data_IF_302811276788
#
_entry.id   IF_302811276788
#
_cell.length_a   1.000
_cell.length_b   1.000
_cell.length_c   1.000
_cell.angle_alpha   90.00
_cell.angle_beta   90.00
_cell.angle_gamma   90.00
#
_symmetry.space_group_name_H-M   'P 1'
#
loop_
_entity.id
_entity.type
_entity.pdbx_description
1 polymer ?
#
# COMPACT_ATOMS: atom_id res chain seq x y z
N UNK A 1 17.80 -13.58 -12.00
CA UNK A 1 17.78 -15.00 -12.15
C UNK A 1 18.64 -15.57 -10.83
N UNK A 2 18.81 -14.91 -9.36
CA UNK A 2 19.01 -14.90 -8.01
C UNK A 2 18.30 -15.81 -7.32
N UNK A 3 18.35 -16.55 -6.37
CA UNK A 3 18.05 -16.54 -5.21
C UNK A 3 17.44 -15.93 -3.95
N UNK A 4 16.80 -15.58 -3.30
CA UNK A 4 16.66 -14.40 -2.12
C UNK A 4 17.37 -15.31 -1.51
N UNK A 5 18.38 -14.43 -0.91
CA UNK A 5 19.51 -14.70 0.27
C UNK A 5 18.76 -14.21 1.43
N UNK A 6 18.31 -12.82 1.98
CA UNK A 6 17.48 -12.39 2.77
C UNK A 6 16.85 -11.79 3.30
N UNK A 7 16.19 -11.73 4.12
CA UNK A 7 15.00 -10.54 4.66
C UNK A 7 15.38 -9.89 5.52
N UNK A 8 15.12 -8.59 5.75
CA UNK A 8 15.38 -7.97 6.58
C UNK A 8 13.80 -6.74 6.96
N UNK A 9 13.58 -6.21 7.88
CA UNK A 9 12.21 -6.18 8.27
C UNK A 9 12.17 -4.71 9.21
N UNK A 10 11.99 -3.49 9.11
CA UNK A 10 11.56 -2.53 10.13
C UNK A 10 9.88 -2.39 9.80
N UNK A 11 9.44 -2.60 11.53
CA UNK A 11 8.51 -3.01 11.70
C UNK A 11 7.52 -1.48 12.01
N UNK A 12 8.22 -0.93 12.86
CA UNK A 12 7.58 0.53 13.12
C UNK A 12 8.09 1.54 12.67
N UNK A 13 8.75 1.32 10.83
CA UNK A 13 8.71 2.52 10.10
C UNK A 13 10.21 3.23 10.34
N UNK A 14 10.65 2.99 11.63
CA UNK A 14 11.55 4.53 11.93
C UNK A 14 13.39 4.00 10.96
N UNK A 15 13.24 3.32 10.07
CA UNK A 15 14.66 3.28 9.47
C UNK A 15 15.44 2.47 9.63
N UNK A 16 14.79 1.62 10.62
CA UNK A 16 16.61 0.90 10.80
C UNK A 16 15.97 -0.25 11.15
N UNK A 17 16.39 -1.65 11.03
CA UNK A 17 16.21 -3.07 10.71
C UNK A 17 15.92 -3.57 12.27
N UNK A 18 14.17 -3.85 12.48
CA UNK A 18 14.35 -4.68 13.89
C UNK A 18 14.60 -5.61 13.74
N UNK A 19 14.62 -6.80 12.72
CA UNK A 19 14.93 -8.24 12.67
C UNK A 19 15.21 -8.52 11.32
N UNK A 20 15.58 -9.69 10.93
CA UNK A 20 16.95 -9.87 10.01
C UNK A 20 17.18 -11.57 9.63
N UNK A 21 16.59 -12.36 9.03
CA UNK A 21 16.50 -13.93 8.87
C UNK A 21 17.41 -14.19 7.38
N UNK A 22 17.40 -15.50 7.00
CA UNK A 22 17.30 -15.70 5.81
C UNK A 22 16.02 -17.07 5.48
N UNK A 23 15.00 -16.76 6.55
CA UNK A 23 13.91 -17.70 6.30
C UNK A 23 12.93 -16.63 6.37
N UNK A 24 11.90 -16.74 5.25
CA UNK A 24 11.04 -15.79 4.31
C UNK A 24 10.10 -15.75 6.32
N UNK A 25 9.90 -16.18 7.14
CA UNK A 25 9.27 -16.13 8.27
C UNK A 25 9.75 -14.77 9.48
N UNK A 26 8.58 -13.99 9.93
CA UNK A 26 8.98 -13.59 10.85
C UNK A 26 7.71 -12.82 11.15
N UNK A 27 7.80 -12.75 12.97
CA UNK A 27 6.91 -12.83 14.02
C UNK A 27 7.36 -11.32 14.87
N UNK A 28 6.19 -10.34 15.28
CA UNK A 28 6.16 -8.96 15.69
C UNK A 28 5.34 -8.58 16.56
N UNK A 29 5.34 -8.06 17.82
CA UNK A 29 4.30 -7.80 18.48
C UNK A 29 4.25 -5.72 18.76
N UNK A 30 3.42 -5.35 18.45
CA UNK A 30 3.24 -4.33 18.51
C UNK A 30 2.96 -4.13 19.95
N UNK A 31 3.33 -2.76 20.85
CA UNK A 31 3.28 -2.63 22.32
C UNK A 31 2.04 -1.85 22.64
N UNK A 32 1.97 -0.70 21.37
CA UNK A 32 1.25 0.00 21.86
C UNK A 32 -0.14 0.35 20.58
N UNK A 33 -0.66 1.18 20.27
CA UNK A 33 -1.75 1.93 19.49
C UNK A 33 -1.03 2.58 18.54
N UNK A 34 -1.63 2.55 17.15
CA UNK A 34 -0.95 3.34 15.78
C UNK A 34 -1.39 3.07 14.59
N UNK A 35 -0.21 3.47 13.75
CA UNK A 35 -0.35 3.63 12.36
C UNK A 35 1.12 3.03 12.32
N UNK A 36 1.74 1.52 11.62
CA UNK A 36 2.93 1.22 11.58
C UNK A 36 2.77 1.20 9.89
N UNK A 37 4.51 1.41 9.33
CA UNK A 37 4.90 1.21 8.29
C UNK A 37 5.30 0.16 8.24
N UNK A 38 5.40 -0.97 7.86
CA UNK A 38 5.84 -2.20 8.01
C UNK A 38 6.73 -2.29 6.34
N UNK A 39 7.96 -2.30 6.58
CA UNK A 39 9.15 -2.45 5.10
C UNK A 39 10.03 -3.79 5.73
N UNK A 40 9.93 -4.26 4.43
CA UNK A 40 10.69 -5.44 3.99
C UNK A 40 11.30 -5.54 3.21
N UNK A 41 12.54 -5.56 3.28
CA UNK A 41 13.83 -5.41 2.25
C UNK A 41 14.39 -7.04 2.22
N UNK A 42 13.89 -7.30 0.80
CA UNK A 42 14.64 -8.46 0.27
C UNK A 42 15.86 -8.37 -0.41
N UNK A 43 17.06 -9.82 -0.12
CA UNK A 43 18.30 -9.12 -0.62
C UNK A 43 18.50 -10.60 -1.61
N UNK A 44 19.28 -10.90 -2.92
CA UNK A 44 19.13 -11.89 -3.53
C UNK A 44 21.03 -11.98 -3.45
N UNK A 45 21.48 -13.16 -3.61
CA UNK A 45 22.74 -13.65 -3.67
C UNK A 45 23.77 -13.00 -4.58
N UNK A 46 22.51 -11.79 -5.58
CA UNK A 46 23.62 -10.76 -6.05
C UNK A 46 23.84 -9.70 -5.32
N UNK A 47 23.62 -9.55 -4.64
CA UNK A 47 23.60 -8.69 -3.42
C UNK A 47 22.31 -6.92 -3.88
N UNK A 48 21.32 -7.70 -4.73
CA UNK A 48 20.22 -6.62 -5.04
C UNK A 48 19.21 -6.68 -4.38
N UNK A 49 19.02 -5.55 -3.57
CA UNK A 49 17.68 -5.41 -3.01
C UNK A 49 16.43 -5.04 -3.64
N UNK A 50 15.61 -5.35 -3.23
CA UNK A 50 13.81 -4.84 -3.75
C UNK A 50 13.40 -4.50 -1.87
N UNK A 51 12.37 -3.19 -2.15
CA UNK A 51 11.83 -3.32 -0.20
C UNK A 51 10.09 -3.40 -1.18
N UNK A 52 9.41 -3.63 -0.38
CA UNK A 52 8.00 -3.60 -0.06
C UNK A 52 7.81 -2.94 1.18
N UNK A 53 6.46 -2.43 1.29
CA UNK A 53 5.63 -1.78 2.44
C UNK A 53 3.99 -2.43 2.36
N UNK A 54 3.94 -1.94 4.19
CA UNK A 54 2.52 -2.47 4.26
C UNK A 54 1.82 -1.36 4.88
N UNK A 55 1.10 -0.74 5.03
CA UNK A 55 0.49 -0.03 6.32
C UNK A 55 -0.78 -0.68 7.69
N UNK A 56 -0.29 -0.92 8.73
CA UNK A 56 -1.19 -2.00 10.04
C UNK A 56 -1.40 -0.40 10.81
N UNK A 57 -2.86 -0.79 11.16
CA UNK A 57 -3.64 0.14 12.45
C UNK A 57 -3.36 -0.91 13.23
N UNK A 58 -2.93 -0.44 14.51
CA UNK A 58 -2.87 -1.16 15.92
C UNK A 58 -3.82 -0.53 16.78
N UNK A 59 -4.85 -1.20 17.38
CA UNK A 59 -5.79 -0.26 17.88
C UNK A 59 -5.92 -1.27 19.54
N UNK A 60 -6.81 -1.07 20.23
CA UNK A 60 -7.27 -1.59 21.42
C UNK A 60 -6.14 -2.10 22.66
N UNK A 61 -4.61 -1.10 22.22
CA UNK A 61 -4.03 -0.87 23.33
C UNK A 61 -3.73 0.10 24.18
N UNK A 62 -2.39 0.30 24.80
CA UNK A 62 -1.81 1.66 25.33
C UNK A 62 -1.33 2.24 24.52
N UNK A 63 -2.03 3.75 24.63
CA UNK A 63 -0.92 4.93 23.44
C UNK A 63 -2.43 5.85 22.99
N UNK A 64 -2.17 7.13 22.11
CA UNK A 64 -2.80 7.53 21.07
C UNK A 64 -2.73 7.11 19.95
N UNK A 65 -3.85 6.85 18.98
CA UNK A 65 -4.14 6.54 17.59
C UNK A 65 -3.97 7.96 17.14
N UNK A 66 -2.63 8.52 16.45
CA UNK A 66 -2.63 9.48 15.64
C UNK A 66 -3.57 9.42 13.94
N UNK A 67 -5.10 9.71 14.34
CA UNK A 67 -5.86 9.57 13.04
C UNK A 67 -6.99 10.44 12.92
N UNK A 68 -7.34 11.22 12.18
CA UNK A 68 -8.60 12.06 11.71
C UNK A 68 -9.58 11.49 11.03
N UNK A 69 -10.27 12.43 10.91
CA UNK A 69 -11.83 11.91 9.57
C UNK A 69 -10.76 11.59 8.52
N UNK A 70 -11.26 10.94 7.60
CA UNK A 70 -11.03 10.40 6.25
C UNK A 70 -11.67 10.25 5.37
N UNK A 71 -11.56 10.25 4.43
CA UNK A 71 -12.47 9.92 3.47
C UNK A 71 -12.13 9.27 2.11
N UNK A 72 -12.82 8.44 1.69
CA UNK A 72 -12.18 7.60 0.75
C UNK A 72 -13.33 7.98 -0.56
N UNK A 73 -13.08 8.04 -1.69
CA UNK A 73 -14.22 8.07 -2.37
C UNK A 73 -13.72 6.87 -3.96
N UNK A 74 -14.57 5.85 -3.98
CA UNK A 74 -14.54 4.73 -5.18
C UNK A 74 -15.17 5.58 -6.33
N UNK A 75 -14.61 5.46 -7.52
CA UNK A 75 -15.10 5.52 -8.80
C UNK A 75 -15.17 4.32 -9.77
N UNK A 76 -16.56 4.47 -10.22
CA UNK A 76 -16.78 2.78 -11.08
C UNK A 76 -16.76 3.76 -12.73
N UNK A 77 -15.64 3.40 -13.32
CA UNK A 77 -15.64 4.16 -14.82
C UNK A 77 -15.74 3.20 -15.98
N UNK A 78 -16.19 2.01 -15.42
CA UNK A 78 -16.28 1.05 -16.27
C UNK A 78 -17.76 0.93 -16.97
N UNK A 79 -17.96 0.58 -18.15
CA UNK A 79 -18.98 0.22 -19.24
C UNK A 79 -20.21 -0.37 -18.33
N UNK A 80 -19.72 -1.22 -17.00
CA UNK A 80 -20.71 -2.14 -16.42
C UNK A 80 -20.59 -1.97 -14.50
N UNK A 81 -21.55 -2.75 -14.18
CA UNK A 81 -20.90 -2.90 -12.20
C UNK A 81 -20.11 -3.92 -12.05
N UNK A 82 -19.59 -3.19 -10.98
CA UNK A 82 -17.79 -3.72 -10.68
C UNK A 82 -18.18 -3.71 -9.17
N UNK A 83 -17.98 -5.32 -8.73
CA UNK A 83 -17.57 -5.55 -7.62
C UNK A 83 -16.06 -5.07 -7.17
N UNK A 84 -16.43 -4.78 -5.88
CA UNK A 84 -15.33 -3.66 -5.18
C UNK A 84 -15.42 -4.54 -4.10
N UNK A 85 -13.63 -5.37 -3.46
CA UNK A 85 -13.53 -5.84 -2.37
C UNK A 85 -12.11 -4.72 -2.02
N UNK A 86 -12.17 -4.40 -0.86
CA UNK A 86 -11.46 -3.05 -0.31
C UNK A 86 -10.84 -3.43 1.06
N UNK A 87 -9.71 -3.47 0.96
CA UNK A 87 -8.74 -3.27 2.87
C UNK A 87 -8.39 -2.17 3.30
N UNK A 88 -8.44 -1.48 4.33
CA UNK A 88 -7.88 -0.19 4.70
C UNK A 88 -6.61 -0.16 5.97
N UNK A 89 -5.75 -0.44 5.23
CA UNK A 89 -4.75 0.41 6.60
C UNK A 89 -4.60 -1.34 7.11
N UNK A 90 -5.03 -2.61 6.95
CA UNK A 90 -5.03 -3.40 6.90
C UNK A 90 -5.88 -4.39 8.28
N UNK A 91 -6.93 -3.02 8.67
CA UNK A 91 -8.12 -3.13 9.75
C UNK A 91 -9.21 -3.49 9.40
N UNK A 92 -9.76 -2.37 8.42
CA UNK A 92 -11.09 -2.39 7.93
C UNK A 92 -11.15 -3.26 6.61
N UNK A 93 -11.93 -4.06 6.21
CA UNK A 93 -12.55 -4.54 4.83
C UNK A 93 -13.95 -4.17 4.24
N UNK A 94 -13.98 -4.12 3.29
CA UNK A 94 -15.40 -3.89 2.99
C UNK A 94 -15.68 -4.70 1.47
N UNK A 95 -17.04 -4.84 1.10
CA UNK A 95 -17.43 -5.57 0.07
C UNK A 95 -18.38 -4.89 -0.50
N UNK A 96 -18.36 -4.01 -1.72
CA UNK A 96 -19.33 -3.41 -2.23
C UNK A 96 -19.22 -3.68 -3.82
N UNK A 97 -20.98 -3.49 -4.54
CA UNK A 97 -21.32 -3.65 -5.43
C UNK A 97 -21.77 -2.37 -5.92
N UNK A 98 -20.44 -1.91 -6.85
CA UNK A 98 -20.55 -0.48 -7.34
C UNK A 98 -21.26 0.21 -8.84
N UNK A 99 -22.33 0.24 -8.62
CA UNK A 99 -23.03 0.30 -10.50
C UNK A 99 -22.12 1.34 -11.27
N UNK A 100 -22.59 0.92 -12.59
CA UNK A 100 -21.81 1.65 -13.90
C UNK A 100 -22.08 3.29 -13.74
N UNK A 101 -21.25 4.18 -13.50
CA UNK A 101 -20.61 5.15 -13.33
C UNK A 101 -20.93 5.84 -12.50
N UNK A 102 -21.27 5.28 -11.04
CA UNK A 102 -21.16 5.57 -9.60
C UNK A 102 -20.24 5.56 -8.79
N UNK A 103 -20.47 6.22 -8.04
CA UNK A 103 -18.93 6.21 -6.92
C UNK A 103 -19.78 5.76 -5.50
N UNK A 104 -18.50 5.48 -4.48
CA UNK A 104 -19.38 5.08 -3.39
C UNK A 104 -18.21 5.58 -2.35
N UNK A 105 -18.73 6.16 -1.46
CA UNK A 105 -18.00 7.02 -0.23
C UNK A 105 -17.79 6.49 0.82
N UNK A 106 -16.75 6.27 1.79
CA UNK A 106 -16.47 5.89 3.30
C UNK A 106 -16.14 7.22 3.87
N UNK A 107 -16.44 7.35 4.24
CA UNK A 107 -15.74 7.93 5.94
C UNK A 107 -15.37 7.04 6.89
N UNK A 108 -14.04 7.22 7.04
CA UNK A 108 -13.10 6.34 7.93
C UNK A 108 -12.34 6.97 8.41
N UNK A 109 -11.93 6.68 9.93
CA UNK A 109 -10.47 7.22 10.59
C UNK A 109 -9.31 6.69 9.47
N UNK A 110 -8.36 7.60 8.80
CA UNK A 110 -7.12 7.31 8.54
C UNK A 110 -5.85 8.46 9.42
N UNK A 111 -4.95 7.85 8.75
CA UNK A 111 -3.39 8.36 9.25
C UNK A 111 -3.25 9.50 8.47
N UNK A 112 -3.25 10.84 8.90
CA UNK A 112 -2.35 11.83 8.14
C UNK A 112 -1.55 11.41 7.34
N UNK A 113 -0.65 10.48 8.00
CA UNK A 113 0.69 10.20 7.30
C UNK A 113 1.17 9.62 6.31
N UNK A 114 0.36 8.34 6.26
CA UNK A 114 0.47 7.18 5.55
C UNK A 114 -0.74 6.32 5.43
N UNK A 115 -1.78 5.81 4.46
CA UNK A 115 -2.17 5.17 4.80
C UNK A 115 -2.52 3.59 3.22
N UNK A 116 -2.76 3.00 3.68
CA UNK A 116 -2.65 2.07 2.34
C UNK A 116 -4.28 1.33 2.21
N UNK A 117 -4.59 1.59 0.92
CA UNK A 117 -5.96 0.56 0.33
C UNK A 117 -5.27 -0.42 -0.47
N UNK A 118 -5.73 -1.83 -0.47
CA UNK A 118 -5.54 -2.59 -0.90
C UNK A 118 -6.95 -2.94 -1.54
N UNK A 119 -7.37 -3.42 -2.76
CA UNK A 119 -8.27 -3.18 -3.53
C UNK A 119 -8.13 -4.73 -5.16
N UNK A 120 -9.50 -5.10 -5.02
CA UNK A 120 -9.68 -5.95 -6.13
C UNK A 120 -10.82 -5.53 -6.53
N UNK A 121 -11.17 -5.61 -8.22
CA UNK A 121 -12.00 -5.00 -8.89
C UNK A 121 -11.74 -5.66 -10.04
N UNK A 122 -12.74 -6.00 -11.31
CA UNK A 122 -13.12 -6.44 -12.56
C UNK A 122 -11.21 -7.55 -12.52
N UNK A 123 -11.24 -8.31 -11.57
CA UNK A 123 -10.14 -9.37 -11.90
C UNK A 123 -8.95 -8.67 -11.46
N UNK A 124 -8.68 -7.62 -11.74
CA UNK A 124 -7.21 -6.58 -11.08
C UNK A 124 -7.04 -6.88 -9.06
N UNK A 125 -6.25 -6.45 -9.17
CA UNK A 125 -6.13 -6.37 -7.74
C UNK A 125 -4.70 -5.15 -7.52
N UNK A 126 -4.80 -4.05 -7.10
CA UNK A 126 -4.19 -3.14 -6.43
C UNK A 126 -3.85 -2.65 -5.07
N UNK A 127 -2.60 -2.56 -4.91
CA UNK A 127 -2.35 -1.57 -3.61
C UNK A 127 -2.10 -0.13 -3.63
N UNK A 128 -2.85 0.84 -3.55
CA UNK A 128 -2.36 1.96 -3.31
C UNK A 128 -2.37 2.53 -2.21
N UNK A 129 -0.80 3.76 -2.21
CA UNK A 129 -0.61 4.17 -0.54
C UNK A 129 -0.48 5.75 -0.86
N UNK A 130 -0.65 6.34 -0.03
CA UNK A 130 -1.07 7.95 0.09
C UNK A 130 -0.94 8.50 1.35
N UNK A 131 -0.71 9.74 1.45
CA UNK A 131 -0.37 10.42 2.19
C UNK A 131 -1.47 11.54 2.63
N UNK A 132 -2.00 11.83 3.88
CA UNK A 132 -3.46 12.55 4.37
C UNK A 132 -4.88 12.02 4.41
N UNK A 133 -5.34 12.24 4.69
CA UNK A 133 -6.50 11.51 4.61
C UNK A 133 -7.94 11.80 3.45
N UNK A 134 -7.52 12.02 2.60
CA UNK A 134 -8.30 11.87 1.64
C UNK A 134 -8.09 11.30 0.49
N UNK A 135 -8.63 10.50 -0.27
CA UNK A 135 -8.23 9.58 -1.37
C UNK A 135 -9.06 9.62 -3.13
N UNK A 136 -8.76 9.29 -3.94
CA UNK A 136 -10.02 9.04 -4.57
C UNK A 136 -9.65 8.30 -5.83
N UNK A 137 -10.20 6.83 -5.87
CA UNK A 137 -9.44 5.90 -6.70
C UNK A 137 -10.71 5.73 -7.59
N UNK A 138 -10.06 5.45 -9.25
CA UNK A 138 -10.79 5.69 -10.11
C UNK A 138 -10.97 3.41 -10.66
N UNK A 139 -11.34 3.15 -10.85
CA UNK A 139 -11.77 1.68 -11.85
C UNK A 139 -11.97 1.88 -13.00
N UNK A 140 -11.44 1.91 -13.98
CA UNK A 140 -11.55 1.98 -15.39
C UNK A 140 -10.70 0.31 -16.22
N UNK A 141 -11.10 0.83 -17.85
CA UNK A 141 -10.44 -1.01 -18.63
C UNK A 141 -9.62 -0.77 -17.93
N UNK A 142 -7.99 0.17 -17.95
CA UNK A 142 -7.29 -0.24 -17.55
C UNK A 142 -6.67 -0.73 -16.03
N UNK A 143 -7.69 -0.50 -15.38
CA UNK A 143 -7.79 -1.28 -13.98
C UNK A 143 -7.80 -0.47 -13.38
N UNK A 144 -7.22 -0.44 -11.87
CA UNK A 144 -7.77 0.50 -10.53
C UNK A 144 -6.38 1.42 -10.38
N UNK A 145 -6.96 2.79 -10.45
CA UNK A 145 -5.57 3.84 -10.57
C UNK A 145 -6.41 5.09 -9.27
N UNK A 146 -5.30 6.19 -9.35
CA UNK A 146 -5.22 7.32 -9.09
C UNK A 146 -5.62 8.56 -9.69
N UNK A 147 -6.75 9.60 -9.65
CA UNK A 147 -6.68 10.46 -11.18
C UNK A 147 -5.62 10.82 -11.99
N UNK A 148 -5.02 11.54 -12.72
CA UNK A 148 -4.38 11.94 -13.45
C UNK A 148 -3.99 12.68 -12.95
N UNK A 149 -4.49 14.22 -12.12
CA UNK A 149 -4.61 15.59 -11.98
C UNK A 149 -4.88 15.34 -10.25
N UNK A 150 -5.10 14.38 -9.41
CA UNK A 150 -4.54 14.07 -7.98
C UNK A 150 -2.62 14.39 -7.92
N UNK A 151 -2.52 15.36 -7.88
CA UNK A 151 -1.23 15.29 -7.05
C UNK A 151 -1.22 15.22 -6.02
N UNK A 152 -0.85 13.56 -5.65
CA UNK A 152 -0.34 13.10 -4.38
C UNK A 152 0.21 14.32 -3.23
N UNK A 153 -0.32 14.84 -1.70
CA UNK A 153 0.40 15.43 -0.94
C UNK A 153 1.75 15.74 -1.20
N UNK A 154 2.65 15.20 -1.60
CA UNK A 154 3.90 15.37 -1.70
C UNK A 154 4.66 14.46 -2.74
N UNK A 155 4.65 14.93 -3.78
CA UNK A 155 6.13 14.65 -4.81
C UNK A 155 7.44 14.70 -4.07
N UNK A 156 8.43 13.80 -3.77
CA UNK A 156 9.81 13.30 -2.80
C UNK A 156 8.91 12.95 -1.85
N UNK A 157 8.95 11.43 -1.55
CA UNK A 157 9.76 10.29 -1.30
C UNK A 157 9.66 9.17 -2.10
N UNK A 158 9.04 8.91 -2.84
CA UNK A 158 8.84 7.60 -3.86
C UNK A 158 9.15 7.54 -5.29
N UNK A 159 10.33 8.71 -5.20
CA UNK A 159 11.37 7.98 -6.87
C UNK A 159 12.55 7.10 -6.62
N UNK A 160 12.03 5.72 -6.22
CA UNK A 160 12.79 4.67 -6.31
C UNK A 160 11.87 3.41 -5.88
N UNK A 161 11.26 2.72 -6.52
CA UNK A 161 11.97 1.80 -7.48
C UNK A 161 10.53 1.30 -9.00
N UNK A 162 10.82 2.10 -9.66
CA UNK A 162 10.09 1.52 -11.46
C UNK A 162 10.98 1.72 -12.54
N UNK A 163 11.56 0.53 -12.97
CA UNK A 163 12.14 0.59 -14.20
C UNK A 163 13.48 1.23 -14.05
N UNK A 164 14.41 -0.05 -13.87
CA UNK A 164 15.52 -0.43 -14.45
C UNK A 164 15.97 -1.93 -15.00
N UNK A 165 15.06 -2.45 -15.78
CA UNK A 165 15.48 -2.96 -16.74
C UNK A 165 14.79 -3.01 -17.87
N UNK A 166 15.72 -2.17 -18.69
CA UNK A 166 15.66 -2.46 -20.42
C UNK A 166 16.98 -1.34 -20.77
N UNK A 167 17.47 -1.93 -21.28
CA UNK A 167 19.00 -1.12 -22.02
C UNK A 167 19.86 -1.20 -21.10
N UNK A 168 20.73 -2.06 -21.07
CA UNK A 168 22.09 -2.83 -21.10
C UNK A 168 22.43 -4.04 -20.68
N UNK A 169 22.81 -4.42 -22.25
CA UNK A 169 23.42 -6.09 -22.78
C UNK A 169 23.34 -5.78 -23.73
N UNK A 170 24.10 -5.52 -24.78
CA UNK A 170 24.69 -5.60 -26.12
C UNK A 170 26.07 -5.31 -26.00
N UNK A 171 26.98 -6.17 -26.49
CA UNK A 171 28.61 -6.26 -26.51
C UNK A 171 29.05 -7.09 -25.12
N UNK A 172 29.69 -7.91 -25.26
CA UNK A 172 30.62 -8.25 -26.05
C UNK A 172 30.50 -10.40 -26.18
#
# INVERSE_FOLDING_TARGET
DGYVRSYSWDFDGDGKLDFSSFEPEAEWTYGSNGYYVVKLQVMDYDMQKNESMRVIKVDDLQGEINESEGKLEIINRCDENVEVNLAINNWKSERIMLAKGEKYVLDTPLSPDYNEVALTACGNSRVIVFDGTHATIEIDEKGIHLPSNSSPGFELIMLLFAILFLIMGRKQ
#
